data_IF_381724861747
#
_entry.id   IF_381724861747
#
_cell.length_a   1.000
_cell.length_b   1.000
_cell.length_c   1.000
_cell.angle_alpha   90.00
_cell.angle_beta   90.00
_cell.angle_gamma   90.00
#
_symmetry.space_group_name_H-M   'P 1'
#
loop_
_entity.id
_entity.type
_entity.pdbx_description
1 polymer ?
#
# COMPACT_ATOMS: atom_id res chain seq x y z
N UNK A 1 -6.81 10.31 -11.08
CA UNK A 1 -7.24 11.20 -12.50
C UNK A 1 -6.32 10.93 -13.64
N UNK A 2 -6.96 9.04 -14.30
CA UNK A 2 -6.00 8.65 -15.04
C UNK A 2 -5.69 9.54 -16.38
N UNK A 3 -6.89 10.34 -16.95
CA UNK A 3 -6.26 10.99 -18.31
C UNK A 3 -4.95 12.37 -17.76
N UNK A 4 -5.44 13.00 -16.74
CA UNK A 4 -4.01 13.55 -16.53
C UNK A 4 -2.14 12.71 -16.36
N UNK A 5 -2.70 11.79 -15.58
CA UNK A 5 -1.33 11.08 -16.04
C UNK A 5 -0.99 10.25 -17.73
N UNK A 6 -2.12 10.31 -18.36
CA UNK A 6 -1.70 9.96 -19.93
C UNK A 6 -1.50 11.15 -19.97
N UNK A 7 -1.91 12.66 -20.45
CA UNK A 7 -1.76 13.35 -20.45
C UNK A 7 -0.33 13.48 -20.34
N UNK A 8 0.21 13.56 -19.40
CA UNK A 8 1.75 13.73 -19.00
C UNK A 8 3.00 12.62 -19.46
N UNK A 9 2.46 11.58 -19.13
CA UNK A 9 3.39 10.84 -20.03
C UNK A 9 3.46 11.20 -21.64
N UNK A 10 2.19 11.52 -22.04
CA UNK A 10 2.38 11.93 -23.72
C UNK A 10 3.36 13.25 -23.69
N UNK A 11 3.16 14.38 -22.96
CA UNK A 11 3.79 15.55 -23.16
C UNK A 11 5.08 14.84 -22.88
N UNK A 12 5.82 14.00 -21.89
CA UNK A 12 7.05 13.71 -21.55
C UNK A 12 7.90 13.14 -22.91
N UNK A 13 6.94 12.21 -23.15
CA UNK A 13 7.34 11.12 -24.68
C UNK A 13 8.03 12.59 -25.77
N UNK A 14 6.77 13.62 -25.84
CA UNK A 14 7.29 14.34 -27.26
C UNK A 14 8.65 15.23 -26.24
N UNK A 15 8.44 15.94 -25.21
CA UNK A 15 9.79 16.66 -24.50
C UNK A 15 11.15 15.52 -24.91
N UNK A 16 11.13 14.63 -24.42
CA UNK A 16 12.05 13.47 -24.57
C UNK A 16 12.77 13.12 -25.82
N UNK A 17 11.24 12.79 -27.03
CA UNK A 17 11.67 13.11 -28.20
C UNK A 17 12.60 14.12 -28.90
N UNK A 18 11.90 15.78 -28.77
CA UNK A 18 12.99 17.04 -28.67
C UNK A 18 13.71 16.92 -28.82
N UNK A 19 14.24 16.75 -27.16
CA UNK A 19 15.43 16.82 -26.47
C UNK A 19 16.65 15.95 -27.10
N UNK A 20 16.47 14.42 -27.09
CA UNK A 20 17.46 13.88 -28.10
C UNK A 20 17.22 13.28 -29.81
N UNK A 21 16.59 14.21 -30.11
CA UNK A 21 16.22 14.12 -31.83
C UNK A 21 17.22 13.97 -32.60
N UNK A 22 18.65 13.92 -32.07
CA UNK A 22 20.37 13.66 -33.08
C UNK A 22 20.59 12.54 -32.42
N UNK A 23 20.09 11.92 -31.17
CA UNK A 23 20.82 10.76 -31.33
C UNK A 23 19.69 9.11 -31.55
N UNK A 24 20.47 8.79 -32.62
CA UNK A 24 20.07 7.83 -33.73
C UNK A 24 19.18 6.39 -32.52
N UNK A 25 20.04 6.41 -31.26
CA UNK A 25 19.44 5.41 -30.79
C UNK A 25 18.62 5.29 -29.69
N UNK A 26 18.69 6.34 -29.32
CA UNK A 26 17.23 6.69 -28.44
C UNK A 26 15.91 6.61 -28.75
N UNK A 27 15.28 5.79 -28.21
CA UNK A 27 14.27 5.03 -28.63
C UNK A 27 13.19 5.17 -27.29
N UNK A 28 12.14 6.27 -27.54
CA UNK A 28 10.69 6.34 -26.13
C UNK A 28 9.82 5.34 -26.52
N UNK A 29 10.20 4.31 -27.15
CA UNK A 29 8.59 4.47 -27.52
C UNK A 29 8.02 3.57 -26.23
N UNK A 30 8.41 2.83 -25.51
CA UNK A 30 7.76 2.07 -24.18
C UNK A 30 7.78 2.78 -22.94
N UNK A 31 6.57 3.06 -22.44
CA UNK A 31 6.57 3.59 -20.89
C UNK A 31 6.29 2.16 -19.90
N UNK A 32 7.59 2.42 -19.04
CA UNK A 32 7.19 1.01 -17.75
C UNK A 32 6.63 1.82 -16.36
N UNK A 33 5.41 0.65 -15.93
CA UNK A 33 5.28 0.65 -14.91
C UNK A 33 6.07 0.07 -13.70
N UNK A 34 6.74 0.60 -12.77
CA UNK A 34 7.44 -0.50 -11.95
C UNK A 34 6.73 0.19 -10.58
N UNK A 35 6.93 -0.96 -9.64
CA UNK A 35 6.32 -0.82 -7.91
C UNK A 35 6.43 -2.39 -7.29
N UNK A 36 6.04 -2.08 -6.28
CA UNK A 36 6.49 -3.51 -5.65
C UNK A 36 5.22 -4.05 -5.87
N UNK A 37 4.99 -5.54 -5.35
CA UNK A 37 4.01 -6.31 -5.54
C UNK A 37 2.85 -5.30 -4.41
N UNK A 38 1.86 -5.72 -5.30
CA UNK A 38 -0.08 -5.55 -4.58
C UNK A 38 0.36 -3.92 -4.49
N UNK A 39 0.82 -2.77 -5.16
CA UNK A 39 0.69 -1.39 -5.20
C UNK A 39 -0.42 -0.91 -5.83
N UNK A 40 -1.19 -2.58 -7.16
CA UNK A 40 -2.22 -1.54 -7.63
C UNK A 40 -1.63 -1.24 -9.41
N UNK A 41 -0.60 -1.80 -9.60
CA UNK A 41 0.23 -1.44 -11.40
C UNK A 41 -0.80 -2.12 -12.18
N UNK A 42 -1.17 -3.29 -12.02
CA UNK A 42 -2.02 -4.17 -12.74
C UNK A 42 -3.58 -3.25 -12.92
N UNK A 43 -3.92 -3.16 -11.52
CA UNK A 43 -5.36 -2.13 -11.71
C UNK A 43 -5.18 -1.01 -12.70
N UNK A 44 -4.27 -0.10 -12.17
CA UNK A 44 -4.14 1.40 -12.92
C UNK A 44 -3.56 0.60 -14.28
N UNK A 45 -3.41 -0.32 -15.09
CA UNK A 45 -3.39 -0.59 -16.18
C UNK A 45 -4.53 -0.88 -17.02
N UNK A 46 -5.57 -1.96 -16.26
CA UNK A 46 -6.80 -1.98 -16.36
C UNK A 46 -7.55 -0.91 -16.43
N UNK A 47 -7.58 0.29 -15.65
CA UNK A 47 -7.92 1.74 -15.78
C UNK A 47 -7.74 2.25 -17.13
N UNK A 48 -6.82 2.78 -17.56
CA UNK A 48 -5.71 3.00 -18.70
C UNK A 48 -6.42 2.47 -19.76
N UNK A 49 -6.60 0.98 -19.94
CA UNK A 49 -7.24 0.24 -20.97
C UNK A 49 -8.71 1.00 -21.05
N UNK A 50 -8.89 0.81 -20.04
CA UNK A 50 -10.83 1.09 -20.24
C UNK A 50 -11.12 2.74 -20.59
N UNK A 51 -10.54 3.59 -20.43
CA UNK A 51 -10.38 4.98 -20.70
C UNK A 51 -9.80 4.83 -22.87
N UNK A 52 -8.53 4.25 -22.65
CA UNK A 52 -7.84 4.40 -24.09
C UNK A 52 -8.12 3.61 -25.20
N UNK A 53 -8.45 2.51 -24.30
CA UNK A 53 -8.92 1.27 -25.86
C UNK A 53 -10.07 0.86 -25.65
N UNK A 54 -11.13 1.60 -25.00
CA UNK A 54 -12.20 0.93 -24.58
C UNK A 54 -12.62 -0.89 -24.41
N UNK A 55 -11.45 -1.07 -23.58
CA UNK A 55 -11.78 -2.13 -23.48
C UNK A 55 -13.09 -2.44 -22.72
N UNK A 56 -14.09 -3.55 -22.77
CA UNK A 56 -15.10 -3.52 -21.46
C UNK A 56 -14.79 -4.56 -20.37
N UNK A 57 -13.51 -4.67 -20.18
CA UNK A 57 -13.57 -5.92 -19.05
C UNK A 57 -12.51 -5.86 -18.79
N UNK A 58 -11.71 -6.23 -17.39
CA UNK A 58 -10.58 -6.46 -17.22
C UNK A 58 -9.54 -7.22 -18.11
N UNK A 59 -8.52 -6.96 -18.48
CA UNK A 59 -7.67 -7.82 -19.23
C UNK A 59 -6.74 -8.53 -18.41
N UNK A 60 -6.10 -7.92 -17.37
CA UNK A 60 -5.30 -7.66 -16.63
C UNK A 60 -5.29 -9.04 -15.49
N UNK A 61 -4.92 -9.61 -15.21
CA UNK A 61 -5.51 -10.57 -13.97
C UNK A 61 -5.21 -9.72 -12.12
N UNK A 62 -6.09 -9.16 -12.08
CA UNK A 62 -6.09 -8.38 -10.96
C UNK A 62 -6.36 -9.27 -9.46
N UNK A 63 -5.63 -9.79 -8.88
CA UNK A 63 -5.84 -10.06 -7.54
C UNK A 63 -5.33 -9.65 -6.11
N UNK A 64 -5.62 -9.89 -4.95
CA UNK A 64 -5.17 -9.50 -3.95
C UNK A 64 -4.27 -10.55 -3.39
N UNK A 65 -3.99 -11.51 -4.36
CA UNK A 65 -2.38 -12.13 -3.69
C UNK A 65 -1.28 -11.27 -4.13
N UNK A 66 -0.24 -11.71 -3.32
CA UNK A 66 0.94 -10.97 -3.20
C UNK A 66 1.68 -11.75 -4.46
N UNK A 67 2.22 -10.94 -4.97
CA UNK A 67 3.06 -11.44 -6.81
C UNK A 67 1.94 -12.08 -8.11
N UNK A 68 1.03 -11.18 -7.84
CA UNK A 68 0.01 -12.10 -9.27
C UNK A 68 0.68 -11.63 -10.98
N UNK A 69 1.01 -10.72 -11.40
CA UNK A 69 1.97 -10.90 -12.08
C UNK A 69 3.02 -10.73 -12.39
N UNK A 70 3.23 -11.81 -13.30
CA UNK A 70 4.39 -12.85 -13.25
C UNK A 70 5.08 -12.71 -14.09
N UNK A 71 4.90 -12.29 -15.73
CA UNK A 71 5.52 -11.47 -16.91
C UNK A 71 5.05 -9.88 -17.04
N UNK A 72 6.00 -9.68 -18.50
CA UNK A 72 5.52 -7.58 -18.85
C UNK A 72 4.43 -7.93 -20.07
N UNK A 73 3.64 -7.37 -19.28
CA UNK A 73 2.15 -7.22 -19.98
C UNK A 73 1.94 -6.06 -20.97
N UNK A 74 2.20 -6.01 -21.84
CA UNK A 74 2.56 -5.27 -22.95
C UNK A 74 0.52 -4.28 -23.72
N UNK A 75 0.80 -2.83 -23.46
CA UNK A 75 -0.20 -2.81 -23.83
C UNK A 75 0.15 -1.19 -25.23
N UNK A 76 -0.69 -0.93 -26.25
CA UNK A 76 -0.49 -0.35 -27.11
C UNK A 76 -1.31 1.39 -26.91
N UNK A 77 -0.08 2.14 -26.39
CA UNK A 77 -0.73 3.58 -25.90
C UNK A 77 -0.89 4.29 -27.46
N UNK A 78 -0.11 3.64 -28.41
CA UNK A 78 0.45 4.15 -29.80
C UNK A 78 0.77 3.02 -30.64
N UNK A 79 0.64 4.10 -32.49
CA UNK A 79 1.05 2.98 -32.70
C UNK A 79 2.27 2.14 -33.03
N UNK A 80 3.31 2.94 -32.07
CA UNK A 80 5.20 2.45 -32.01
C UNK A 80 4.78 2.23 -30.22
N UNK A 81 4.26 3.18 -29.95
CA UNK A 81 4.72 2.56 -28.38
C UNK A 81 3.80 1.25 -26.91
N UNK A 82 4.43 1.15 -26.23
CA UNK A 82 3.41 0.75 -25.27
C UNK A 82 4.04 0.85 -23.89
N UNK A 83 2.59 0.90 -23.21
CA UNK A 83 2.71 0.84 -21.90
C UNK A 83 3.00 -0.43 -21.20
N UNK A 84 4.28 -0.65 -20.05
CA UNK A 84 4.34 -1.95 -19.90
C UNK A 84 4.04 -2.54 -18.34
N UNK A 85 3.29 -2.97 -18.00
CA UNK A 85 3.28 -3.92 -16.71
C UNK A 85 4.30 -4.37 -16.21
N UNK A 86 5.05 -4.51 -15.63
CA UNK A 86 6.34 -5.02 -15.03
C UNK A 86 5.93 -5.76 -13.62
N UNK A 87 6.83 -6.75 -13.41
CA UNK A 87 6.30 -7.92 -12.18
C UNK A 87 6.95 -7.16 -10.87
N UNK A 88 6.15 -7.25 -9.97
CA UNK A 88 6.00 -6.34 -8.82
C UNK A 88 7.37 -6.83 -8.21
N UNK A 89 7.95 -5.95 -7.64
CA UNK A 89 8.99 -6.43 -6.54
C UNK A 89 9.16 -6.86 -5.00
N UNK A 90 9.62 -7.36 -4.25
CA UNK A 90 9.43 -7.79 -3.06
C UNK A 90 9.83 -7.03 -2.35
N UNK A 91 9.37 -5.92 -1.48
CA UNK A 91 9.87 -4.61 -0.80
C UNK A 91 9.81 -6.01 0.96
N UNK A 92 11.18 -6.35 1.66
CA UNK A 92 11.67 -6.48 2.27
C UNK A 92 10.87 -6.22 3.95
N UNK A 93 11.06 -4.64 3.68
CA UNK A 93 9.70 -4.18 4.60
C UNK A 93 8.25 -4.00 4.50
N UNK A 94 7.85 -4.85 3.77
CA UNK A 94 6.40 -4.27 3.61
C UNK A 94 5.88 -5.93 4.36
N UNK A 95 4.57 -5.68 5.15
CA UNK A 95 4.38 -6.59 5.78
C UNK A 95 3.62 -7.46 4.84
N UNK A 96 3.17 -7.44 3.56
CA UNK A 96 3.11 -8.76 2.67
C UNK A 96 3.97 -9.28 2.51
N UNK A 97 5.36 -9.33 2.57
CA UNK A 97 6.10 -10.37 2.57
C UNK A 97 6.38 -11.39 3.51
N UNK A 98 5.90 -11.13 4.78
CA UNK A 98 5.53 -12.04 5.96
C UNK A 98 4.38 -12.51 6.07
N UNK A 99 3.03 -11.82 5.86
CA UNK A 99 2.15 -12.45 6.10
C UNK A 99 1.19 -13.60 5.29
N UNK A 100 0.27 -14.29 5.89
CA UNK A 100 -0.32 -14.90 4.80
C UNK A 100 -1.86 -14.54 3.86
N UNK A 101 -2.17 -15.04 2.68
CA UNK A 101 -2.85 -14.47 1.89
C UNK A 101 -4.09 -14.02 2.66
N UNK A 102 -4.50 -14.79 3.73
CA UNK A 102 -6.11 -14.17 4.52
C UNK A 102 -5.88 -13.16 4.97
N UNK A 103 -4.49 -12.51 5.46
CA UNK A 103 -4.09 -11.32 6.56
C UNK A 103 -3.92 -10.33 5.34
N UNK A 104 -3.54 -10.51 4.24
CA UNK A 104 -2.99 -9.88 3.14
C UNK A 104 -4.59 -9.15 2.47
N UNK A 105 -5.56 -10.22 2.31
CA UNK A 105 -6.70 -9.74 1.90
C UNK A 105 -7.32 -8.61 3.14
N UNK A 106 -7.12 -8.28 4.32
CA UNK A 106 -7.65 -7.73 5.31
C UNK A 106 -7.01 -6.56 5.05
N UNK A 107 -5.54 -6.52 4.75
CA UNK A 107 -4.46 -5.08 4.74
C UNK A 107 -5.10 -4.52 3.46
N UNK A 108 -5.48 -4.97 2.71
CA UNK A 108 -5.22 -4.37 1.31
C UNK A 108 -6.76 -3.64 1.04
N UNK A 109 -6.95 -2.59 0.73
CA UNK A 109 -8.28 -2.01 0.99
C UNK A 109 -8.98 -2.51 -0.41
N UNK A 110 -10.13 -3.03 -0.15
CA UNK A 110 -11.40 -3.28 -1.40
C UNK A 110 -12.15 -2.34 -1.83
N UNK A 111 -12.54 -1.39 -0.92
CA UNK A 111 -13.07 0.04 -1.37
C UNK A 111 -12.35 1.20 -0.75
N UNK A 112 -13.45 1.87 -0.76
CA UNK A 112 -12.48 3.64 -0.86
C UNK A 112 -12.11 3.63 0.90
N UNK A 113 -11.08 4.02 1.67
CA UNK A 113 -10.66 4.19 3.19
C UNK A 113 -11.62 5.13 3.60
N UNK A 114 -11.97 4.36 4.59
CA UNK A 114 -13.12 5.36 5.57
C UNK A 114 -12.24 5.82 6.77
N UNK A 115 -11.57 6.93 6.22
CA UNK A 115 -10.82 7.54 7.47
C UNK A 115 -11.16 7.47 8.99
N UNK A 116 -10.44 6.89 9.28
CA UNK A 116 -10.82 6.93 11.18
C UNK A 116 -10.26 7.63 12.38
N UNK A 117 -10.56 8.14 12.45
CA UNK A 117 -10.22 9.64 13.78
C UNK A 117 -10.56 8.97 15.29
N UNK A 118 -9.48 9.06 15.98
CA UNK A 118 -9.52 8.33 17.30
C UNK A 118 -8.81 9.63 18.07
N UNK A 119 -9.57 10.59 18.93
CA UNK A 119 -8.69 10.94 20.01
C UNK A 119 -8.51 10.34 21.52
N UNK A 120 -7.04 10.49 21.46
CA UNK A 120 -6.41 9.77 22.40
C UNK A 120 -5.62 10.58 23.65
N UNK A 121 -5.91 10.12 25.28
CA UNK A 121 -5.19 10.70 26.13
C UNK A 121 -3.86 10.09 26.12
N UNK A 122 -3.15 10.54 26.98
CA UNK A 122 -1.82 9.93 27.46
C UNK A 122 -1.57 8.84 27.23
N UNK A 123 -2.47 8.02 28.43
CA UNK A 123 -2.26 6.77 28.88
C UNK A 123 -2.86 5.78 27.60
N UNK A 124 -3.18 6.47 27.02
CA UNK A 124 -4.11 5.06 25.65
C UNK A 124 -3.02 4.75 24.72
N UNK A 125 -3.05 3.52 24.44
CA UNK A 125 -2.74 2.61 23.73
C UNK A 125 -3.72 2.31 22.31
N UNK A 126 -3.31 2.57 20.95
CA UNK A 126 -4.29 1.46 19.79
C UNK A 126 -3.55 0.51 19.17
N UNK A 127 -4.18 -0.25 19.21
CA UNK A 127 -3.68 -1.57 18.25
C UNK A 127 -4.38 -1.28 17.02
N UNK A 128 -3.20 -1.98 15.66
CA UNK A 128 -3.48 -1.87 14.33
C UNK A 128 -3.64 -3.38 14.20
N UNK A 129 -4.86 -4.35 14.52
CA UNK A 129 -4.77 -5.66 13.93
C UNK A 129 -3.76 -6.29 15.72
N UNK A 130 -2.63 -7.22 15.18
CA UNK A 130 -2.10 -7.39 15.85
C UNK A 130 -0.69 -7.28 15.34
N UNK A 131 -0.51 -6.52 14.67
CA UNK A 131 0.61 -6.02 13.46
C UNK A 131 1.25 -4.95 13.87
N UNK A 132 1.11 -4.12 14.58
CA UNK A 132 1.37 -2.64 15.25
C UNK A 132 0.78 -2.37 16.35
N UNK A 133 1.30 -1.40 17.48
CA UNK A 133 0.75 -0.74 18.38
C UNK A 133 1.13 0.82 18.06
N UNK A 134 0.77 1.71 18.60
CA UNK A 134 0.60 3.33 18.80
C UNK A 134 0.51 3.54 20.58
N UNK A 135 1.67 3.63 20.95
CA UNK A 135 1.37 4.34 22.25
C UNK A 135 1.44 5.71 22.21
N UNK A 136 0.73 6.59 23.00
CA UNK A 136 1.14 8.24 23.12
C UNK A 136 1.35 8.33 24.69
N UNK A 137 2.69 8.80 24.19
CA UNK A 137 3.28 9.56 25.53
C UNK A 137 3.61 10.86 25.49
N UNK A 138 2.42 11.63 25.99
CA UNK A 138 2.33 13.47 26.13
C UNK A 138 1.63 14.02 27.31
N UNK A 139 1.21 15.07 26.98
CA UNK A 139 0.69 16.01 28.01
C UNK A 139 -0.79 15.93 27.95
N UNK A 140 -0.95 16.40 26.47
CA UNK A 140 -2.35 16.96 26.16
C UNK A 140 -3.05 16.05 25.31
N UNK A 141 -4.06 15.85 24.46
CA UNK A 141 -5.03 14.58 24.23
C UNK A 141 -4.64 15.32 22.56
N UNK A 142 -4.44 14.22 22.20
CA UNK A 142 -4.42 14.15 20.08
C UNK A 142 -4.95 13.49 19.55
N UNK A 143 -5.69 14.25 18.24
CA UNK A 143 -6.22 12.98 17.33
C UNK A 143 -5.10 12.28 16.52
N UNK A 144 -5.57 11.14 16.22
CA UNK A 144 -4.85 10.08 15.59
C UNK A 144 -5.77 9.64 14.34
N UNK A 145 -5.47 10.12 13.31
CA UNK A 145 -6.21 9.63 11.95
C UNK A 145 -5.79 8.57 11.30
N UNK A 146 -6.33 7.30 11.19
CA UNK A 146 -5.82 6.07 10.66
C UNK A 146 -6.71 6.18 8.83
N UNK A 147 -5.52 5.89 7.88
CA UNK A 147 -5.40 5.87 6.97
C UNK A 147 -5.41 4.61 5.80
N UNK A 148 -6.15 3.52 6.61
CA UNK A 148 -5.75 2.29 6.42
C UNK A 148 -6.84 1.57 5.73
N UNK A 149 -6.86 0.27 5.85
CA UNK A 149 -7.95 -0.97 5.32
C UNK A 149 -9.09 -0.82 6.06
N UNK A 150 -10.30 -0.86 5.80
CA UNK A 150 -11.87 -0.78 6.45
C UNK A 150 -12.24 -1.99 7.39
N UNK A 151 -11.26 -3.10 6.53
CA UNK A 151 -11.22 -4.16 7.25
C UNK A 151 -9.99 -4.79 8.24
N UNK A 152 -9.28 -3.99 8.39
CA UNK A 152 -8.39 -4.17 9.73
C UNK A 152 -8.58 -3.41 10.76
N UNK A 153 -8.70 -4.14 11.97
CA UNK A 153 -9.56 -3.44 13.50
C UNK A 153 -8.08 -2.57 13.88
N UNK A 154 -9.13 -1.79 14.66
CA UNK A 154 -8.48 -0.87 15.29
C UNK A 154 -8.66 -0.85 16.61
N UNK A 155 -8.17 -1.78 17.94
CA UNK A 155 -8.33 -1.71 19.40
C UNK A 155 -7.92 -0.55 20.28
N UNK A 156 -8.42 0.14 20.67
CA UNK A 156 -7.99 1.18 21.82
C UNK A 156 -8.38 0.62 23.08
N UNK A 157 -7.23 1.19 24.00
CA UNK A 157 -7.10 0.55 25.45
C UNK A 157 -6.13 1.66 26.20
N UNK A 158 -6.52 1.34 27.55
CA UNK A 158 -5.06 1.58 28.47
C UNK A 158 -3.92 1.23 28.75
N UNK A 159 -2.79 2.39 28.31
CA UNK A 159 -1.46 1.68 27.79
C UNK A 159 -1.24 0.78 29.20
N UNK A 160 -1.46 0.70 30.32
CA UNK A 160 -1.18 -0.24 31.48
C UNK A 160 -1.83 -1.59 31.18
N UNK A 161 -3.22 -1.85 30.53
CA UNK A 161 -3.63 -2.92 30.00
C UNK A 161 -2.91 -3.58 28.43
N UNK A 162 -2.33 -2.28 27.92
CA UNK A 162 -2.32 -3.33 26.55
C UNK A 162 -1.10 -4.45 26.43
N UNK A 163 -0.55 -4.48 27.70
CA UNK A 163 0.19 -6.12 27.43
C UNK A 163 -0.46 -7.24 27.91
N UNK A 164 -0.89 -7.20 28.61
CA UNK A 164 -2.29 -8.05 28.97
C UNK A 164 -3.14 -8.67 27.70
N UNK A 165 -3.36 -7.70 26.66
CA UNK A 165 -4.46 -7.22 25.79
C UNK A 165 -4.00 -8.44 24.63
N UNK A 166 -2.76 -7.79 24.32
CA UNK A 166 -1.63 -8.47 23.26
C UNK A 166 -1.66 -9.91 23.63
N UNK A 167 -1.57 -10.50 24.96
CA UNK A 167 -1.45 -11.66 25.61
C UNK A 167 -2.31 -12.78 25.20
N UNK A 168 -3.72 -11.83 25.55
CA UNK A 168 -5.05 -12.95 25.76
C UNK A 168 -5.76 -12.81 24.51
N UNK A 169 -5.39 -11.46 24.03
CA UNK A 169 -6.48 -11.52 22.54
C UNK A 169 -5.64 -11.33 21.42
N UNK A 170 -4.24 -12.04 20.90
CA UNK A 170 -3.73 -12.39 19.76
C UNK A 170 -4.43 -13.55 18.98
N UNK A 171 -4.51 -13.31 18.28
CA UNK A 171 -4.86 -14.44 17.19
C UNK A 171 -6.82 -14.19 17.32
N UNK A 172 -7.01 -13.71 18.29
CA UNK A 172 -8.27 -13.96 18.50
C UNK A 172 -9.04 -12.14 17.80
N UNK A 173 -8.96 -11.04 18.74
CA UNK A 173 -9.55 -9.87 18.46
C UNK A 173 -8.22 -9.36 17.73
N UNK A 174 -7.24 -9.24 18.32
CA UNK A 174 -5.72 -8.57 17.41
C UNK A 174 -5.23 -9.10 16.12
N UNK A 175 -6.16 -8.97 15.26
CA UNK A 175 -5.63 -10.11 14.29
C UNK A 175 -5.91 -8.96 12.66
N UNK A 176 -4.84 -9.26 11.47
CA UNK A 176 -4.06 -10.09 11.43
C UNK A 176 -2.80 -9.68 12.82
N UNK A 177 -2.18 -11.35 12.50
CA UNK A 177 -2.00 -12.15 12.53
C UNK A 177 -2.64 -13.28 13.06
N UNK A 178 -3.22 -14.09 12.56
CA UNK A 178 -4.18 -15.25 12.21
C UNK A 178 -4.10 -16.77 13.33
N UNK A 179 -2.21 -17.01 13.22
CA UNK A 179 -1.58 -17.90 13.28
C UNK A 179 -0.40 -17.31 14.35
N UNK A 180 0.37 -18.50 15.34
CA UNK A 180 1.30 -18.34 16.02
C UNK A 180 2.54 -18.50 15.07
N UNK A 181 2.53 -19.39 13.97
CA UNK A 181 3.29 -19.43 12.82
C UNK A 181 3.34 -18.56 11.80
N UNK A 182 2.52 -17.68 11.38
CA UNK A 182 2.15 -16.43 10.57
C UNK A 182 2.79 -14.99 11.74
N UNK A 183 2.45 -14.89 12.72
CA UNK A 183 2.92 -14.17 13.83
C UNK A 183 4.79 -14.04 14.00
N UNK A 184 5.50 -15.79 14.04
CA UNK A 184 7.14 -16.05 14.04
C UNK A 184 7.43 -15.46 12.85
N UNK A 185 6.59 -15.43 11.77
CA UNK A 185 7.57 -14.77 10.08
C UNK A 185 7.72 -13.39 10.39
N UNK A 186 6.88 -12.37 11.09
CA UNK A 186 6.67 -11.18 12.07
C UNK A 186 8.24 -11.01 12.40
N UNK A 187 8.84 -11.95 12.96
CA UNK A 187 10.13 -12.05 13.95
C UNK A 187 10.77 -11.23 14.88
N UNK A 188 10.78 -9.81 14.27
CA UNK A 188 11.19 -8.64 15.29
C UNK A 188 10.41 -7.19 15.44
N UNK A 189 9.99 -7.22 17.01
CA UNK A 189 9.08 -6.05 16.74
C UNK A 189 10.34 -4.82 17.21
N UNK A 190 10.38 -4.07 15.77
CA UNK A 190 11.06 -2.94 15.90
C UNK A 190 10.15 -1.85 17.02
N UNK A 191 10.80 -0.91 18.00
CA UNK A 191 10.40 0.04 18.42
C UNK A 191 10.81 1.11 18.00
N UNK A 192 9.66 1.87 17.74
CA UNK A 192 10.37 3.55 17.07
C UNK A 192 9.73 4.52 17.70
N UNK A 193 10.59 5.79 18.05
CA UNK A 193 10.13 6.62 18.96
C UNK A 193 10.05 7.96 18.00
N UNK A 194 9.01 8.65 17.89
CA UNK A 194 9.04 9.91 17.23
C UNK A 194 8.46 11.39 18.33
N UNK A 195 8.98 12.41 18.01
CA UNK A 195 8.45 13.42 18.29
C UNK A 195 7.79 14.07 17.66
N UNK A 196 6.74 14.65 18.01
CA UNK A 196 5.69 14.88 16.83
C UNK A 196 5.77 16.71 17.46
N UNK A 197 6.06 17.16 16.57
CA UNK A 197 5.45 18.95 16.58
C UNK A 197 5.10 19.17 15.76
N UNK A 198 3.25 19.48 15.85
CA UNK A 198 2.47 20.01 14.97
C UNK A 198 1.61 18.98 14.00
N UNK A 199 1.42 18.79 13.18
CA UNK A 199 0.70 17.65 12.31
C UNK A 199 1.86 16.56 11.38
N UNK A 200 1.73 15.32 12.00
CA UNK A 200 2.65 14.89 11.13
C UNK A 200 2.33 13.22 10.41
N UNK A 201 3.09 12.90 9.49
CA UNK A 201 2.18 11.67 8.87
C UNK A 201 3.55 10.72 9.60
N UNK A 202 2.78 9.47 9.49
CA UNK A 202 3.64 8.39 9.71
C UNK A 202 3.59 7.15 8.89
N UNK A 203 3.90 6.65 7.75
CA UNK A 203 3.47 6.00 7.21
C UNK A 203 4.23 4.15 7.48
N UNK A 204 3.29 3.34 7.43
CA UNK A 204 3.72 1.77 7.98
C UNK A 204 3.69 1.21 6.67
N UNK A 205 4.72 0.38 6.02
CA UNK A 205 4.80 0.06 4.87
C UNK A 205 3.66 -1.22 4.80
N UNK A 206 2.94 -1.56 4.13
CA UNK A 206 1.88 -2.23 4.33
C UNK A 206 0.66 -2.56 4.57
N UNK A 207 0.64 -1.06 5.62
CA UNK A 207 -0.81 -0.89 6.42
C UNK A 207 -1.37 0.33 5.96
N UNK A 208 -0.52 1.39 5.79
CA UNK A 208 -0.96 2.68 5.48
C UNK A 208 -0.55 4.12 6.61
N UNK A 209 -0.91 4.80 5.97
CA UNK A 209 -0.63 6.21 6.90
C UNK A 209 -1.45 6.44 8.24
N UNK A 210 -1.08 7.02 9.52
CA UNK A 210 -1.58 7.69 10.36
C UNK A 210 -0.99 9.43 10.60
#
# INVERSE_FOLDING_TARGET
DVEKVIARISKLKYAAKKKYSHEKEVRFDNCYIIGCASVGKSTFMNMIGKITLNYPSDVITTSNQYQTTQDFIKWPLDQKSYLIDTPGFINPSHYGAYIDNKSLQVLIPKKYIKVRTYQLNPDQTIFIGGLAKIKFDGENKINVSFYISNELYLHRTKTIQADKILETQQFKLLVPPYTEEEALKLNEKAVYNYEITGTSDIFISGIGFI
#
